data_IF_145404727301
#
_entry.id   IF_145404727301
#
_cell.length_a   1.000
_cell.length_b   1.000
_cell.length_c   1.000
_cell.angle_alpha   90.00
_cell.angle_beta   90.00
_cell.angle_gamma   90.00
#
_symmetry.space_group_name_H-M   'P 1'
#
loop_
_entity.id
_entity.type
_entity.pdbx_description
1 polymer ?
#
# COMPACT_ATOMS: atom_id res chain seq x y z
N UNK A 1 8.69 15.90 4.42
CA UNK A 1 9.43 13.98 4.22
C UNK A 1 9.24 13.35 3.27
N UNK A 2 10.42 13.00 2.54
CA UNK A 2 9.98 12.11 1.30
C UNK A 2 9.35 10.80 1.64
N UNK A 3 9.23 10.14 0.77
CA UNK A 3 8.40 8.90 1.24
C UNK A 3 9.15 8.48 -0.19
N UNK A 4 10.43 7.35 0.50
CA UNK A 4 10.94 6.67 0.08
C UNK A 4 10.42 5.09 -0.29
N UNK A 5 11.24 4.51 -1.34
CA UNK A 5 11.34 3.34 -1.41
C UNK A 5 10.79 2.29 -0.21
N UNK A 6 12.63 2.36 0.51
CA UNK A 6 12.27 1.91 1.94
C UNK A 6 11.37 2.15 2.74
N UNK A 7 10.84 3.53 2.68
CA UNK A 7 9.91 3.08 3.67
C UNK A 7 8.36 2.68 3.34
N UNK A 8 8.15 2.46 2.14
CA UNK A 8 7.13 1.99 1.26
C UNK A 8 7.33 0.18 1.77
N UNK A 9 8.62 -0.23 1.38
CA UNK A 9 8.53 -1.53 1.52
C UNK A 9 8.75 -2.35 3.08
N UNK A 10 8.76 -1.21 4.29
CA UNK A 10 8.97 -1.62 5.19
C UNK A 10 7.39 -1.28 6.21
N UNK A 11 6.66 -0.75 5.30
CA UNK A 11 5.10 -0.08 5.71
C UNK A 11 4.13 -1.66 4.81
N UNK A 12 4.60 -1.89 3.76
CA UNK A 12 3.84 -2.63 2.56
C UNK A 12 5.01 -3.88 2.20
N UNK A 13 4.30 -5.05 2.57
CA UNK A 13 4.60 -6.14 1.55
C UNK A 13 4.18 -6.30 0.10
N UNK A 14 4.76 -6.36 -1.03
CA UNK A 14 4.20 -7.09 -2.52
C UNK A 14 4.61 -8.33 -2.40
N UNK A 15 3.52 -8.88 -3.26
CA UNK A 15 3.41 -10.65 -2.93
C UNK A 15 3.17 -10.43 -4.54
N UNK A 16 4.40 -11.11 -5.18
CA UNK A 16 4.29 -10.74 -6.83
C UNK A 16 3.43 -12.29 -7.73
N UNK A 17 3.33 -13.09 -6.46
CA UNK A 17 2.45 -14.33 -7.20
C UNK A 17 0.96 -13.99 -7.26
N UNK A 18 0.74 -12.88 -6.25
CA UNK A 18 -1.14 -12.49 -6.75
C UNK A 18 -0.98 -10.78 -7.20
N UNK A 19 -0.10 -10.46 -6.96
CA UNK A 19 0.05 -8.83 -7.63
C UNK A 19 -0.28 -7.44 -6.54
N UNK A 20 -0.49 -8.24 -5.39
CA UNK A 20 -1.26 -7.65 -4.29
C UNK A 20 -0.01 -7.39 -3.24
N UNK A 21 -0.60 -5.76 -2.64
CA UNK A 21 0.39 -5.37 -1.31
C UNK A 21 -0.18 -5.94 0.19
N UNK A 22 0.27 -5.87 1.38
CA UNK A 22 -0.03 -6.39 2.09
C UNK A 22 -0.15 -5.58 3.10
N UNK A 23 -0.25 -4.87 4.34
CA UNK A 23 0.56 -4.12 5.25
C UNK A 23 1.13 -5.00 6.39
N UNK A 24 2.46 -4.53 6.05
CA UNK A 24 3.67 -4.75 7.21
C UNK A 24 3.14 -4.06 8.84
N UNK A 25 4.01 -2.82 8.71
CA UNK A 25 3.49 -1.88 9.68
C UNK A 25 2.77 -0.76 9.42
N UNK A 26 1.08 -0.95 9.31
CA UNK A 26 0.35 -0.21 9.50
C UNK A 26 0.35 1.75 9.98
N UNK A 27 0.89 2.41 9.11
CA UNK A 27 0.65 3.89 9.91
C UNK A 27 -0.82 4.23 10.55
N UNK A 28 -2.13 3.84 9.64
CA UNK A 28 -3.14 4.83 10.05
C UNK A 28 -3.72 3.25 11.12
N UNK A 29 -4.58 4.07 12.15
CA UNK A 29 -5.29 2.84 13.28
C UNK A 29 -6.48 1.94 12.59
N UNK A 30 -6.29 2.61 11.10
CA UNK A 30 -7.85 1.27 10.69
C UNK A 30 -6.80 0.41 9.43
N UNK A 31 -5.81 0.32 10.01
CA UNK A 31 -5.44 -0.70 8.87
C UNK A 31 -4.60 -1.68 9.83
N UNK A 32 -4.66 -2.81 9.67
CA UNK A 32 -4.34 -4.32 10.40
C UNK A 32 -2.93 -5.21 9.71
N UNK A 33 -2.27 -4.89 10.38
CA UNK A 33 -1.10 -5.89 10.44
C UNK A 33 -1.56 -7.52 9.13
N UNK A 34 -1.06 -7.81 8.20
CA UNK A 34 -1.65 -9.11 7.56
C UNK A 34 -2.53 -8.70 6.09
N UNK A 35 -3.64 -7.23 6.43
CA UNK A 35 -4.36 -6.85 5.97
C UNK A 35 -4.09 -6.85 4.33
N UNK A 36 -4.80 -6.62 3.73
CA UNK A 36 -4.35 -6.16 1.90
C UNK A 36 -4.57 -4.68 1.94
N UNK A 37 -3.36 -4.58 1.19
CA UNK A 37 -2.97 -3.02 1.25
C UNK A 37 -3.70 -2.11 0.14
N UNK A 38 -4.49 -1.03 0.27
CA UNK A 38 -5.43 -0.56 -1.11
C UNK A 38 -6.44 -0.65 -0.64
N UNK A 39 -7.20 0.30 -1.65
CA UNK A 39 -8.58 -0.01 -2.19
C UNK A 39 -8.98 0.28 -3.30
N UNK A 40 -9.85 -0.20 -3.98
CA UNK A 40 -10.51 -0.82 -5.44
C UNK A 40 -11.01 0.82 -5.54
N UNK A 41 -10.87 1.56 -6.54
CA UNK A 41 -11.76 2.91 -6.72
C UNK A 41 -13.10 2.79 -7.49
N UNK A 42 -13.41 3.56 -7.85
CA UNK A 42 -14.60 3.27 -8.84
C UNK A 42 -14.04 2.89 -10.25
N UNK A 43 -13.05 3.19 -10.59
CA UNK A 43 -12.68 2.97 -11.56
C UNK A 43 -12.17 1.54 -11.97
N UNK A 44 -12.38 0.58 -10.86
CA UNK A 44 -11.27 -0.09 -10.81
C UNK A 44 -9.72 -0.15 -10.80
N UNK A 45 -9.46 0.79 -10.38
CA UNK A 45 -7.52 1.02 -10.03
C UNK A 45 -7.65 1.23 -8.67
N UNK A 46 -6.52 0.34 -8.05
CA UNK A 46 -6.20 0.04 -6.86
C UNK A 46 -5.12 1.36 -6.31
N UNK A 47 -5.64 1.25 -5.28
CA UNK A 47 -4.93 2.93 -4.66
C UNK A 47 -4.06 2.50 -2.99
N UNK A 48 -3.31 3.23 -2.88
CA UNK A 48 -2.72 2.93 -1.51
C UNK A 48 -2.32 4.06 -0.38
N UNK A 49 -3.11 4.11 0.26
CA UNK A 49 -2.56 5.55 1.35
C UNK A 49 -1.81 5.60 2.29
N UNK A 50 -0.39 5.86 2.22
CA UNK A 50 0.66 6.00 2.75
C UNK A 50 0.69 7.45 3.51
N UNK A 51 1.25 7.81 4.57
CA UNK A 51 1.16 9.13 4.84
C UNK A 51 0.55 10.21 4.26
N UNK A 52 -0.61 9.95 4.52
CA UNK A 52 -1.85 10.71 3.84
C UNK A 52 -1.80 11.14 2.53
N UNK A 53 -0.92 10.27 1.50
CA UNK A 53 -0.85 10.63 0.25
C UNK A 53 -1.23 9.24 -0.37
N UNK A 54 -2.03 9.83 -1.16
CA UNK A 54 -2.47 8.24 -2.31
C UNK A 54 -1.61 8.26 -3.06
N UNK A 55 -1.22 7.18 -3.17
CA UNK A 55 -0.38 6.47 -4.24
C UNK A 55 -0.81 5.01 -4.84
N UNK A 56 -1.05 4.97 -7.00
CA UNK A 56 -1.78 3.77 -7.45
C UNK A 56 -0.61 2.55 -6.89
N UNK A 57 -1.09 1.35 -6.90
CA UNK A 57 -0.60 0.58 -6.75
C UNK A 57 0.28 0.04 -7.92
N UNK A 58 -0.80 -0.21 -9.09
CA UNK A 58 -0.04 -0.17 -10.26
C UNK A 58 1.43 0.60 -10.63
N UNK A 59 1.42 1.62 -9.94
CA UNK A 59 2.55 2.31 -10.47
C UNK A 59 3.58 2.25 -9.25
N UNK A 60 3.45 1.56 -8.10
CA UNK A 60 4.07 0.94 -7.32
C UNK A 60 5.11 -0.08 -7.39
N UNK A 61 4.30 -0.98 -8.45
CA UNK A 61 5.36 -2.26 -8.59
C UNK A 61 6.32 -2.14 -10.04
#
# INVERSE_FOLDING_TARGET
MKLTQERLKDLLRYEPETGNFYWLNPAAKRMHHGELAGFVDYNGYVYIKVDSKRHSAHRLA
#
